data_IF_980740993051
#
_entry.id   IF_980740993051
#
_cell.length_a   1.000
_cell.length_b   1.000
_cell.length_c   1.000
_cell.angle_alpha   90.00
_cell.angle_beta   90.00
_cell.angle_gamma   90.00
#
_symmetry.space_group_name_H-M   'P 1'
#
loop_
_entity.id
_entity.type
_entity.pdbx_description
1 polymer ?
#
# COMPACT_ATOMS: atom_id res chain seq x y z
N UNK A 1 -34.50 -35.57 3.07
CA UNK A 1 -32.76 -35.45 4.01
C UNK A 1 -33.03 -34.02 4.88
N UNK A 2 -32.62 -34.28 5.95
CA UNK A 2 -32.51 -32.96 6.90
C UNK A 2 -31.21 -32.23 6.38
N UNK A 3 -31.30 -31.11 5.34
CA UNK A 3 -30.11 -30.19 5.54
C UNK A 3 -29.51 -29.50 6.22
N UNK A 4 -30.12 -29.33 7.52
CA UNK A 4 -29.68 -28.82 8.63
C UNK A 4 -28.33 -28.84 9.35
N UNK A 5 -28.31 -30.44 9.15
CA UNK A 5 -27.20 -31.11 9.64
C UNK A 5 -25.61 -30.68 9.51
N UNK A 6 -25.50 -29.95 8.15
CA UNK A 6 -24.65 -29.12 7.86
C UNK A 6 -24.19 -27.72 7.99
N UNK A 7 -25.35 -27.11 8.70
CA UNK A 7 -25.28 -25.75 9.18
C UNK A 7 -24.98 -25.28 10.09
N UNK A 8 -23.64 -25.34 10.70
CA UNK A 8 -23.12 -24.93 12.30
C UNK A 8 -22.82 -23.70 12.45
N UNK A 9 -23.64 -22.93 13.32
CA UNK A 9 -23.31 -21.95 14.34
C UNK A 9 -21.99 -21.34 14.38
N UNK A 10 -21.60 -20.78 14.39
CA UNK A 10 -20.11 -20.39 14.69
C UNK A 10 -19.59 -18.78 13.87
N UNK A 11 -18.44 -18.28 14.60
CA UNK A 11 -17.60 -17.64 13.51
C UNK A 11 -16.69 -18.16 12.70
N UNK A 12 -17.06 -17.92 11.15
CA UNK A 12 -15.88 -19.14 10.57
C UNK A 12 -14.34 -18.19 10.83
N UNK A 13 -14.06 -17.23 10.89
CA UNK A 13 -13.00 -17.38 11.43
C UNK A 13 -11.87 -17.72 12.72
N UNK A 14 -12.59 -17.69 14.03
CA UNK A 14 -12.52 -18.04 15.10
C UNK A 14 -12.41 -19.28 15.55
N UNK A 15 -13.87 -19.76 14.97
CA UNK A 15 -14.38 -21.38 15.27
C UNK A 15 -14.84 -21.75 13.77
N UNK A 16 -13.95 -22.21 13.00
CA UNK A 16 -13.65 -23.20 12.29
C UNK A 16 -14.51 -24.60 12.63
N UNK A 17 -16.29 -23.96 11.89
CA UNK A 17 -16.70 -25.79 12.03
C UNK A 17 -16.30 -27.20 11.23
N UNK A 18 -15.20 -27.04 9.98
CA UNK A 18 -15.32 -27.41 8.83
C UNK A 18 -13.70 -27.95 8.80
N UNK A 19 -13.12 -27.62 9.96
CA UNK A 19 -11.55 -27.17 9.73
C UNK A 19 -10.79 -28.76 8.75
N UNK A 20 -11.11 -29.82 9.26
CA UNK A 20 -10.36 -31.25 8.14
C UNK A 20 -11.49 -31.54 6.75
N UNK A 21 -12.22 -30.37 6.70
CA UNK A 21 -12.90 -30.98 5.54
C UNK A 21 -12.47 -29.93 4.36
N UNK A 22 -12.56 -30.72 3.00
CA UNK A 22 -12.42 -29.97 1.69
C UNK A 22 -13.71 -30.22 1.10
N UNK A 23 -13.57 -29.08 -0.17
CA UNK A 23 -14.56 -29.21 -0.97
C UNK A 23 -14.61 -28.71 -2.55
N UNK A 24 -15.44 -29.56 -3.10
CA UNK A 24 -14.95 -29.14 -4.86
C UNK A 24 -15.73 -28.14 -5.07
N UNK A 25 -16.83 -27.25 -4.25
CA UNK A 25 -17.29 -26.20 -5.22
C UNK A 25 -17.31 -25.42 -3.59
N UNK A 26 -16.88 -23.90 -3.56
CA UNK A 26 -17.08 -22.93 -2.41
C UNK A 26 -17.89 -21.89 -3.65
N UNK A 27 -18.96 -21.63 -2.31
CA UNK A 27 -19.68 -20.52 -2.79
C UNK A 27 -19.65 -19.38 -1.50
N UNK A 28 -19.41 -18.19 -1.54
CA UNK A 28 -20.11 -17.56 -0.22
C UNK A 28 -19.55 -15.78 -0.71
N UNK A 29 -20.28 -14.92 0.31
CA UNK A 29 -21.09 -13.76 0.33
C UNK A 29 -20.50 -12.94 1.46
N UNK A 30 -19.10 -12.98 2.10
CA UNK A 30 -18.49 -12.88 3.09
C UNK A 30 -19.04 -10.91 3.68
N UNK A 31 -19.37 -10.85 4.91
CA UNK A 31 -20.06 -9.65 5.09
C UNK A 31 -18.40 -8.86 4.69
N UNK A 32 -18.74 -7.17 4.07
CA UNK A 32 -18.13 -6.35 3.13
C UNK A 32 -17.18 -5.19 4.91
N UNK A 33 -16.09 -5.36 4.79
CA UNK A 33 -15.06 -4.48 5.22
C UNK A 33 -15.04 -4.74 7.21
N UNK A 34 -15.87 -5.81 7.13
CA UNK A 34 -16.43 -6.42 8.93
C UNK A 34 -14.54 -6.08 9.57
N UNK A 35 -14.69 -5.84 10.25
CA UNK A 35 -13.65 -5.39 11.37
C UNK A 35 -13.91 -7.39 12.66
N UNK A 36 -12.61 -6.99 12.81
CA UNK A 36 -12.74 -8.59 13.15
C UNK A 36 -11.60 -8.68 14.66
N UNK A 37 -11.99 -8.08 15.29
CA UNK A 37 -11.58 -7.71 17.07
C UNK A 37 -11.96 -8.82 17.88
N UNK A 38 -12.78 -9.29 16.99
CA UNK A 38 -13.47 -10.51 18.10
C UNK A 38 -12.82 -11.45 17.49
N UNK A 39 -12.66 -11.68 16.44
CA UNK A 39 -11.73 -12.81 15.76
C UNK A 39 -10.28 -13.14 16.12
N UNK A 40 -9.51 -11.56 16.53
CA UNK A 40 -8.30 -11.23 16.34
C UNK A 40 -7.22 -12.52 17.03
N UNK A 41 -7.74 -12.93 18.46
CA UNK A 41 -7.38 -13.69 19.23
C UNK A 41 -6.60 -15.41 18.38
N UNK A 42 -7.75 -15.55 17.87
CA UNK A 42 -7.95 -17.35 17.59
C UNK A 42 -6.65 -16.96 16.16
N UNK A 43 -7.34 -15.94 14.89
CA UNK A 43 -6.91 -15.47 13.91
C UNK A 43 -4.99 -15.03 13.93
N UNK A 44 -4.59 -14.32 15.26
CA UNK A 44 -3.38 -14.47 15.30
C UNK A 44 -2.55 -15.59 15.67
N UNK A 45 -3.03 -16.32 16.53
CA UNK A 45 -2.96 -17.64 17.46
C UNK A 45 -2.30 -18.37 16.03
N UNK A 46 -3.67 -18.94 15.11
CA UNK A 46 -3.45 -19.61 14.24
C UNK A 46 -2.11 -19.42 12.88
N UNK A 47 -2.43 -17.84 13.03
CA UNK A 47 -0.95 -17.84 11.89
C UNK A 47 0.69 -17.70 12.63
N UNK A 48 0.31 -17.46 14.19
CA UNK A 48 1.78 -17.82 14.90
C UNK A 48 1.95 -19.07 14.69
N UNK A 49 1.26 -20.17 15.18
CA UNK A 49 1.77 -21.22 16.03
C UNK A 49 1.58 -22.48 14.65
N UNK A 50 0.55 -21.94 13.46
CA UNK A 50 0.48 -22.71 12.29
C UNK A 50 1.50 -22.37 11.06
N UNK A 51 1.63 -21.09 10.91
CA UNK A 51 2.46 -20.31 10.05
C UNK A 51 1.69 -21.03 8.82
N UNK A 52 2.88 -21.24 7.57
CA UNK A 52 2.44 -21.79 6.72
C UNK A 52 0.82 -22.66 6.36
N UNK A 53 1.16 -23.51 7.38
CA UNK A 53 0.16 -24.55 7.58
C UNK A 53 -1.39 -24.36 7.72
N UNK A 54 -1.19 -23.39 8.52
CA UNK A 54 -2.83 -22.58 8.73
C UNK A 54 -3.26 -21.57 7.57
N UNK A 55 -4.33 -21.55 7.88
CA UNK A 55 -5.58 -20.68 6.90
C UNK A 55 -4.47 -19.60 6.90
N UNK A 56 -4.60 -18.94 7.42
CA UNK A 56 -4.00 -17.37 7.86
C UNK A 56 -2.41 -17.05 7.66
N UNK A 57 -1.34 -18.13 7.21
CA UNK A 57 0.18 -18.00 7.43
C UNK A 57 0.41 -16.86 6.35
N UNK A 58 -0.33 -16.61 4.95
CA UNK A 58 -0.41 -15.64 4.10
C UNK A 58 -0.07 -14.53 4.74
N UNK A 59 -0.32 -14.13 5.70
CA UNK A 59 -0.79 -12.47 6.52
C UNK A 59 -2.22 -12.54 6.62
N UNK A 60 -1.97 -11.41 7.64
CA UNK A 60 -2.77 -10.59 8.62
C UNK A 60 -3.11 -9.15 8.03
N UNK A 61 -4.70 -9.02 7.66
CA UNK A 61 -4.95 -7.47 6.82
C UNK A 61 -5.18 -6.88 8.22
N UNK A 62 -5.69 -5.39 8.00
CA UNK A 62 -5.55 -4.67 9.32
C UNK A 62 -7.16 -4.77 9.94
N UNK A 63 -6.77 -4.92 10.91
CA UNK A 63 -8.54 -4.99 11.79
C UNK A 63 -9.63 -4.58 11.78
N UNK A 64 -9.39 -3.70 10.86
CA UNK A 64 -10.69 -3.03 10.21
C UNK A 64 -11.31 -3.18 9.11
N UNK A 65 -10.86 -4.51 8.48
CA UNK A 65 -11.24 -5.18 7.32
C UNK A 65 -10.57 -6.92 7.32
N UNK A 66 -11.14 -7.64 7.41
CA UNK A 66 -11.54 -9.07 7.93
C UNK A 66 -11.78 -9.41 6.41
N UNK A 67 -11.78 -8.56 4.94
CA UNK A 67 -12.23 -9.85 3.70
C UNK A 67 -11.65 -10.41 3.11
N UNK A 68 -9.85 -10.21 3.40
CA UNK A 68 -8.98 -10.99 3.19
C UNK A 68 -8.64 -12.33 3.76
N UNK A 69 -9.30 -12.35 5.16
CA UNK A 69 -9.51 -13.78 5.71
C UNK A 69 -10.48 -14.72 5.46
N UNK A 70 -11.48 -14.38 5.11
CA UNK A 70 -12.94 -15.03 4.34
C UNK A 70 -11.87 -15.34 3.16
N UNK A 71 -11.46 -14.84 2.13
CA UNK A 71 -10.66 -15.39 1.00
C UNK A 71 -9.92 -16.57 1.19
N UNK A 72 -9.17 -16.01 1.91
CA UNK A 72 -7.64 -17.53 2.64
C UNK A 72 -8.33 -18.48 3.11
N UNK A 73 -9.90 -17.98 4.34
CA UNK A 73 -10.54 -19.44 4.73
C UNK A 73 -11.46 -19.91 3.46
N UNK A 74 -11.67 -19.36 2.01
CA UNK A 74 -12.31 -20.45 0.95
C UNK A 74 -11.23 -20.49 0.60
N UNK A 75 -10.45 -20.78 -0.08
CA UNK A 75 -8.73 -21.00 -0.55
C UNK A 75 -8.31 -22.03 0.48
N UNK A 76 -8.14 -22.39 1.84
CA UNK A 76 -8.35 -23.21 2.56
C UNK A 76 -8.99 -24.35 2.50
N UNK A 77 -10.09 -24.14 1.62
CA UNK A 77 -11.30 -25.27 1.58
C UNK A 77 -11.21 -26.39 0.55
N UNK A 78 -10.18 -25.56 -0.25
CA UNK A 78 -10.44 -26.24 -1.72
C UNK A 78 -9.65 -27.64 -1.58
N UNK A 79 -10.23 -28.58 -2.67
CA UNK A 79 -9.74 -29.89 -2.57
C UNK A 79 -8.64 -30.16 -2.64
N UNK A 80 -7.55 -29.43 -3.24
CA UNK A 80 -5.73 -29.85 -3.23
C UNK A 80 -5.34 -29.09 -2.24
N UNK A 81 -4.92 -28.84 -1.68
CA UNK A 81 -4.05 -28.38 -0.44
C UNK A 81 -3.05 -27.24 -0.91
N UNK A 82 -2.90 -25.99 -0.35
CA UNK A 82 -2.45 -25.12 -0.88
C UNK A 82 -1.51 -24.78 0.53
N UNK A 83 0.18 -24.61 0.19
CA UNK A 83 1.30 -24.37 1.09
C UNK A 83 2.11 -22.89 0.89
N UNK A 84 2.00 -22.34 1.61
CA UNK A 84 3.28 -20.92 1.52
C UNK A 84 2.39 -19.75 2.17
N UNK A 85 3.62 -18.96 2.32
CA UNK A 85 3.23 -17.25 2.58
C UNK A 85 3.67 -16.81 3.63
N UNK A 86 4.58 -16.13 4.91
CA UNK A 86 5.01 -16.12 5.67
C UNK A 86 5.36 -14.37 5.99
N UNK A 87 4.10 -13.32 5.70
CA UNK A 87 4.23 -12.32 5.30
C UNK A 87 2.94 -11.57 6.37
N UNK A 88 3.09 -10.46 6.18
CA UNK A 88 1.96 -9.51 6.67
C UNK A 88 1.24 -8.31 5.97
N UNK A 89 -0.22 -7.97 5.58
CA UNK A 89 -0.89 -7.40 4.95
C UNK A 89 -1.47 -7.75 3.82
N UNK A 90 -2.42 -6.90 3.13
CA UNK A 90 -3.19 -7.27 1.99
C UNK A 90 -2.28 -7.53 1.02
N UNK A 91 -1.26 -6.98 0.81
CA UNK A 91 -0.41 -7.32 -0.30
C UNK A 91 0.16 -8.35 -0.44
N UNK A 92 0.54 -9.14 0.68
CA UNK A 92 1.12 -10.38 0.66
C UNK A 92 -0.07 -11.26 0.99
N UNK A 93 -1.45 -11.34 1.41
CA UNK A 93 -2.17 -11.99 0.71
C UNK A 93 -2.54 -12.64 -0.47
N UNK A 94 -2.39 -10.97 -1.27
CA UNK A 94 -2.96 -11.17 -3.04
C UNK A 94 -1.54 -11.88 -3.73
N UNK A 95 -0.18 -11.48 -3.27
CA UNK A 95 0.80 -12.03 -3.49
C UNK A 95 1.00 -13.71 -3.67
N UNK A 96 0.20 -14.51 -2.33
CA UNK A 96 0.12 -15.68 -1.92
C UNK A 96 -1.05 -16.67 -2.95
N UNK A 97 -2.39 -15.69 -3.54
CA UNK A 97 -3.00 -15.97 -3.85
C UNK A 97 -2.87 -15.86 -5.72
N UNK A 98 -1.95 -15.10 -6.12
CA UNK A 98 -1.54 -14.86 -7.33
C UNK A 98 -0.24 -15.71 -7.65
N UNK A 99 0.43 -15.85 -6.84
CA UNK A 99 1.67 -16.50 -7.34
C UNK A 99 1.47 -17.83 -7.11
N UNK A 100 0.44 -18.58 -6.04
CA UNK A 100 0.24 -19.95 -6.05
C UNK A 100 -1.01 -19.92 -7.45
N UNK A 101 -1.29 -19.52 -7.92
CA UNK A 101 -1.64 -19.82 -9.31
C UNK A 101 -3.64 -20.19 -9.17
N UNK A 102 -3.72 -19.00 -7.82
CA UNK A 102 -5.45 -19.66 -7.25
C UNK A 102 -6.24 -18.58 -7.95
N UNK A 103 -5.87 -17.44 -8.13
CA UNK A 103 -6.82 -16.92 -8.90
C UNK A 103 -7.04 -16.63 -10.44
N UNK A 104 -8.24 -17.52 -10.90
CA UNK A 104 -8.68 -17.60 -12.26
C UNK A 104 -9.26 -16.41 -12.68
N UNK A 105 -10.07 -15.75 -12.22
CA UNK A 105 -11.34 -14.32 -12.78
C UNK A 105 -11.10 -13.74 -11.64
N UNK A 106 -11.33 -12.34 -11.99
CA UNK A 106 -12.03 -11.24 -10.91
C UNK A 106 -12.88 -10.56 -12.24
N UNK A 107 -14.03 -10.49 -11.87
CA UNK A 107 -15.48 -9.72 -12.72
C UNK A 107 -15.92 -8.76 -12.14
N UNK A 108 -15.80 -7.52 -12.20
CA UNK A 108 -16.28 -6.36 -11.98
C UNK A 108 -17.77 -6.43 -12.10
N UNK A 109 -18.15 -6.38 -11.03
CA UNK A 109 -19.71 -6.13 -11.48
C UNK A 109 -20.52 -4.60 -11.21
N UNK A 110 -21.94 -4.11 -11.40
CA UNK A 110 -22.50 -3.08 -11.20
C UNK A 110 -22.79 -2.70 -10.20
N UNK A 111 -22.60 -1.61 -9.87
CA UNK A 111 -23.00 -1.27 -8.44
C UNK A 111 -24.77 -1.19 -8.79
N UNK A 112 -25.60 -1.11 -7.04
CA UNK A 112 -26.34 -0.56 -6.93
C UNK A 112 -27.20 -1.82 -6.96
N UNK A 113 -26.57 -3.56 -7.20
CA UNK A 113 -27.14 -4.66 -6.61
C UNK A 113 -27.79 -5.16 -5.53
N UNK A 114 -27.54 -4.25 -4.37
CA UNK A 114 -27.39 -4.56 -3.43
C UNK A 114 -28.87 -3.67 -2.17
N UNK A 115 -29.25 -4.39 -1.79
CA UNK A 115 -30.58 -3.37 -1.07
C UNK A 115 -29.89 -2.43 -0.08
N UNK A 116 -28.96 -2.51 0.70
CA UNK A 116 -28.16 -1.71 1.67
C UNK A 116 -26.81 -1.34 1.34
N UNK A 117 -26.56 -1.18 0.11
CA UNK A 117 -24.87 -0.59 0.21
C UNK A 117 -25.21 -0.58 -1.44
N UNK A 118 -24.43 0.71 -2.02
CA UNK A 118 -24.37 0.85 -3.37
C UNK A 118 -22.78 0.87 -3.93
N UNK A 119 -22.01 0.08 -3.32
CA UNK A 119 -20.36 -0.21 -3.94
C UNK A 119 -20.64 -0.89 -4.93
N UNK A 120 -18.69 -0.66 -5.54
CA UNK A 120 -18.48 -1.77 -6.42
C UNK A 120 -18.37 -2.89 -5.83
N UNK A 121 -18.34 -3.89 -6.67
CA UNK A 121 -18.58 -5.45 -5.82
C UNK A 121 -18.25 -6.47 -6.78
N UNK A 122 -17.13 -7.31 -6.89
CA UNK A 122 -16.44 -7.92 -7.62
C UNK A 122 -16.74 -9.56 -7.49
N UNK A 123 -16.85 -10.34 -8.75
CA UNK A 123 -16.92 -11.98 -8.04
C UNK A 123 -15.19 -11.89 -8.45
N UNK A 124 -14.70 -12.94 -7.32
CA UNK A 124 -13.63 -13.45 -7.34
C UNK A 124 -13.64 -15.37 -7.52
N UNK A 125 -13.02 -15.85 -8.45
CA UNK A 125 -12.82 -16.96 -9.02
C UNK A 125 -11.60 -17.61 -8.48
N UNK A 126 -11.83 -18.49 -7.80
CA UNK A 126 -10.75 -18.96 -7.56
C UNK A 126 -10.41 -20.55 -7.78
N UNK A 127 -9.56 -21.19 -8.24
CA UNK A 127 -9.30 -22.59 -8.93
C UNK A 127 -7.63 -22.81 -8.53
N UNK A 128 -7.71 -24.00 -7.71
CA UNK A 128 -6.05 -25.20 -7.48
C UNK A 128 -6.21 -25.94 -8.54
N UNK A 129 -7.02 -25.76 -9.86
CA UNK A 129 -7.13 -26.97 -10.69
C UNK A 129 -7.68 -26.44 -12.20
N UNK A 130 -6.36 -25.26 -12.10
CA UNK A 130 -6.92 -24.17 -13.59
C UNK A 130 -6.43 -25.09 -15.08
N UNK A 131 -7.15 -24.97 -16.04
CA UNK A 131 -6.59 -25.35 -17.21
C UNK A 131 -5.24 -25.16 -18.05
N UNK A 132 -4.71 -25.91 -18.70
CA UNK A 132 -3.18 -25.57 -19.00
C UNK A 132 -2.94 -24.14 -19.24
N UNK A 133 -3.53 -23.84 -20.14
CA UNK A 133 -4.03 -23.11 -21.05
C UNK A 133 -4.10 -21.26 -20.05
N UNK A 134 -5.09 -21.28 -18.95
CA UNK A 134 -4.88 -20.75 -18.06
C UNK A 134 -4.08 -20.50 -17.25
N UNK A 135 -3.25 -21.26 -16.78
CA UNK A 135 -1.82 -21.31 -15.88
C UNK A 135 -1.06 -19.95 -16.01
N UNK A 136 -0.68 -19.48 -14.66
CA UNK A 136 -0.28 -18.26 -14.32
C UNK A 136 -0.55 -17.20 -15.06
N UNK A 137 -2.24 -17.31 -15.25
CA UNK A 137 -3.04 -16.39 -16.07
C UNK A 137 -4.12 -15.69 -15.19
N UNK A 138 -4.39 -14.51 -15.14
CA UNK A 138 -6.03 -14.21 -14.46
C UNK A 138 -6.79 -13.41 -15.35
N UNK A 139 -7.94 -13.85 -15.83
CA UNK A 139 -8.84 -13.02 -16.21
C UNK A 139 -9.73 -11.79 -15.73
N UNK A 140 -9.25 -10.70 -16.41
CA UNK A 140 -10.44 -9.39 -15.78
C UNK A 140 -11.26 -9.49 -16.35
N UNK A 141 -12.96 -9.18 -15.66
CA UNK A 141 -13.78 -8.77 -16.83
C UNK A 141 -14.47 -7.75 -16.32
N UNK A 142 -15.13 -7.00 -17.15
CA UNK A 142 -15.56 -5.45 -16.67
C UNK A 142 -16.85 -5.28 -16.97
N UNK A 143 -17.96 -6.28 -16.19
CA UNK A 143 -19.54 -6.39 -16.48
C UNK A 143 -20.30 -5.29 -15.92
N UNK A 144 -19.68 -4.05 -15.66
CA UNK A 144 -20.07 -2.76 -14.81
C UNK A 144 -21.28 -2.17 -15.60
N UNK A 145 -21.52 -2.68 -16.84
CA UNK A 145 -22.22 -1.91 -18.07
C UNK A 145 -23.43 -3.16 -18.13
N UNK A 146 -23.26 -4.21 -17.38
CA UNK A 146 -24.19 -5.29 -18.06
C UNK A 146 -25.17 -5.19 -16.90
N UNK A 147 -26.27 -4.96 -16.85
CA UNK A 147 -27.66 -4.46 -15.99
C UNK A 147 -28.97 -4.07 -16.62
N UNK A 148 -30.09 -4.22 -15.81
CA UNK A 148 -31.28 -3.65 -16.11
C UNK A 148 -31.64 -3.08 -15.13
N UNK A 149 -32.05 -1.81 -15.51
CA UNK A 149 -33.21 -1.17 -14.22
C UNK A 149 -33.95 -1.80 -13.91
N UNK A 150 -34.26 -1.63 -12.52
CA UNK A 150 -35.57 -2.34 -11.56
C UNK A 150 -36.08 -0.69 -10.89
N UNK A 151 -37.85 -1.43 -10.71
CA UNK A 151 -37.91 -0.35 -9.35
C UNK A 151 -37.39 -0.31 -8.37
N UNK A 152 -37.11 1.04 -7.89
CA UNK A 152 -35.75 1.24 -6.64
C UNK A 152 -36.54 0.07 -5.20
N UNK A 153 -35.72 -0.29 -4.85
CA UNK A 153 -35.53 -1.90 -3.54
C UNK A 153 -34.60 -0.78 -2.53
N UNK A 154 -34.69 0.04 -1.56
CA UNK A 154 -33.64 0.32 -0.92
C UNK A 154 -32.67 1.26 -1.80
N UNK A 155 -31.21 0.59 -1.78
CA UNK A 155 -30.42 0.90 -2.29
C UNK A 155 -30.11 0.38 -4.23
N UNK A 156 -31.03 -0.77 -4.04
CA UNK A 156 -31.19 -1.85 -5.30
C UNK A 156 -31.82 -1.18 -6.39
N UNK A 157 -31.22 -1.18 -7.47
CA UNK A 157 -31.74 -0.02 -8.77
C UNK A 157 -31.55 -0.76 -9.87
N UNK A 158 -30.84 -2.04 -9.75
CA UNK A 158 -30.04 -2.79 -10.71
C UNK A 158 -30.22 -4.39 -10.40
N UNK A 159 -30.57 -5.06 -11.65
CA UNK A 159 -30.42 -6.02 -11.96
C UNK A 159 -29.35 -6.74 -12.80
N UNK A 160 -28.72 -7.99 -12.79
CA UNK A 160 -28.30 -8.54 -13.84
C UNK A 160 -29.27 -9.86 -14.36
N UNK A 161 -30.05 -9.54 -15.57
CA UNK A 161 -30.91 -9.96 -16.12
C UNK A 161 -30.48 -11.94 -16.40
N UNK A 162 -30.67 -12.68 -17.13
CA UNK A 162 -30.56 -14.36 -17.20
C UNK A 162 -29.97 -13.81 -18.33
N UNK A 163 -30.19 -13.14 -19.46
CA UNK A 163 -29.30 -13.22 -20.86
C UNK A 163 -28.00 -12.08 -20.51
N UNK A 164 -27.67 -11.17 -19.58
CA UNK A 164 -26.68 -10.68 -19.04
C UNK A 164 -25.60 -11.17 -18.36
N UNK A 165 -26.51 -12.71 -17.47
CA UNK A 165 -25.83 -13.40 -16.62
C UNK A 165 -25.02 -15.02 -17.77
N UNK A 166 -26.22 -15.12 -18.96
CA UNK A 166 -24.71 -15.66 -19.59
C UNK A 166 -24.24 -14.81 -20.23
N UNK A 167 -24.33 -13.89 -21.30
CA UNK A 167 -23.26 -12.69 -21.35
C UNK A 167 -21.75 -13.06 -20.65
N UNK A 168 -21.98 -12.62 -19.32
CA UNK A 168 -21.07 -12.66 -18.35
C UNK A 168 -20.45 -14.08 -18.45
N UNK A 169 -20.96 -15.06 -18.59
CA UNK A 169 -20.57 -16.49 -18.24
C UNK A 169 -19.70 -16.60 -19.67
N UNK A 170 -20.51 -16.41 -20.44
CA UNK A 170 -19.24 -16.75 -22.41
C UNK A 170 -18.42 -15.70 -22.05
N UNK A 171 -18.24 -14.45 -21.69
CA UNK A 171 -16.89 -14.33 -21.30
C UNK A 171 -16.17 -14.39 -20.88
N UNK A 172 -16.45 -15.10 -19.52
CA UNK A 172 -15.25 -15.77 -18.65
C UNK A 172 -15.21 -17.28 -19.77
N UNK A 173 -15.93 -17.93 -20.06
CA UNK A 173 -15.53 -19.32 -21.05
C UNK A 173 -14.64 -19.12 -22.32
N UNK A 174 -15.43 -17.39 -22.58
CA UNK A 174 -13.94 -17.71 -24.10
C UNK A 174 -12.56 -17.55 -23.17
N UNK A 175 -12.58 -16.36 -22.60
CA UNK A 175 -11.17 -16.13 -21.55
C UNK A 175 -10.07 -15.60 -22.89
N UNK A 176 -11.14 -14.82 -23.90
CA UNK A 176 -10.51 -13.91 -25.24
C UNK A 176 -9.95 -12.52 -24.29
N UNK A 177 -8.96 -11.75 -24.84
CA UNK A 177 -9.08 -10.23 -24.57
C UNK A 177 -9.79 -9.42 -25.87
N UNK A 178 -10.42 -8.85 -25.06
CA UNK A 178 -11.65 -7.76 -25.81
C UNK A 178 -11.66 -6.29 -25.08
N UNK A 179 -12.86 -5.66 -25.37
CA UNK A 179 -13.41 -4.51 -24.42
C UNK A 179 -13.65 -5.08 -23.44
N UNK A 180 -14.35 -5.85 -22.92
CA UNK A 180 -14.50 -6.38 -21.49
C UNK A 180 -13.95 -6.89 -21.04
N UNK A 181 -12.46 -8.08 -21.91
CA UNK A 181 -12.06 -9.13 -20.41
C UNK A 181 -10.68 -8.96 -21.02
N UNK A 182 -9.82 -9.12 -20.42
CA UNK A 182 -8.44 -9.20 -20.67
C UNK A 182 -7.48 -10.51 -19.84
N UNK A 183 -7.30 -11.34 -20.41
CA UNK A 183 -6.64 -12.82 -20.48
C UNK A 183 -5.08 -11.64 -20.02
N UNK A 184 -4.71 -12.29 -18.78
CA UNK A 184 -3.02 -11.43 -18.25
C UNK A 184 -2.41 -12.34 -17.47
N UNK A 185 -1.22 -12.11 -17.79
CA UNK A 185 0.01 -12.66 -16.69
C UNK A 185 -0.12 -12.21 -15.34
N UNK A 186 -0.34 -13.41 -14.19
CA UNK A 186 -0.64 -13.04 -12.82
C UNK A 186 0.91 -11.54 -12.62
N UNK A 187 1.63 -11.69 -13.55
CA UNK A 187 3.09 -10.87 -12.85
C UNK A 187 2.69 -9.27 -13.26
N UNK A 188 1.84 -9.08 -14.64
CA UNK A 188 1.20 -8.29 -15.07
C UNK A 188 0.48 -6.72 -13.53
N UNK A 189 -0.04 -7.84 -12.34
CA UNK A 189 -0.47 -7.13 -11.32
C UNK A 189 0.79 -6.67 -10.19
N UNK A 190 1.91 -6.91 -10.21
CA UNK A 190 3.38 -7.02 -9.51
C UNK A 190 3.65 -5.87 -10.23
N UNK A 191 4.15 -5.55 -8.74
CA UNK A 191 5.19 -4.39 -8.94
C UNK A 191 6.34 -4.44 -7.86
N UNK A 192 7.54 -3.98 -7.65
CA UNK A 192 8.84 -4.09 -7.00
C UNK A 192 8.92 -2.84 -6.73
N UNK A 193 8.44 -2.40 -5.28
CA UNK A 193 8.76 -1.19 -4.63
C UNK A 193 9.28 -0.99 -3.90
N UNK A 194 10.79 0.16 -4.80
CA UNK A 194 12.16 0.28 -4.03
C UNK A 194 11.96 1.52 -3.15
N UNK A 195 12.96 1.69 -2.49
CA UNK A 195 13.45 2.78 -1.52
C UNK A 195 14.62 3.88 -1.97
N UNK A 196 14.09 5.28 -2.38
CA UNK A 196 14.41 6.39 -2.99
C UNK A 196 14.90 6.95 -2.05
N UNK A 197 16.14 7.33 -1.68
CA UNK A 197 17.21 7.89 -1.34
C UNK A 197 17.78 9.34 -1.95
N UNK A 198 17.74 10.57 -1.56
CA UNK A 198 18.60 11.44 -1.36
C UNK A 198 19.39 11.97 -0.72
N UNK A 199 21.04 12.47 -0.87
CA UNK A 199 21.78 13.33 0.07
C UNK A 199 21.21 14.30 0.97
N UNK A 200 21.53 14.33 1.92
CA UNK A 200 21.43 15.12 2.47
C UNK A 200 21.85 16.73 2.13
N UNK A 201 21.25 17.38 2.71
CA UNK A 201 22.46 19.21 2.02
C UNK A 201 22.05 20.22 3.43
N UNK A 202 23.23 20.44 4.00
CA UNK A 202 23.22 21.05 5.23
C UNK A 202 24.50 21.18 5.61
N UNK A 203 24.47 22.31 6.34
CA UNK A 203 25.86 23.49 6.88
C UNK A 203 25.16 23.40 8.40
N UNK A 204 26.49 23.30 9.40
CA UNK A 204 26.23 23.82 10.74
C UNK A 204 26.09 25.56 10.81
N UNK A 205 24.91 26.10 11.15
CA UNK A 205 25.08 27.59 11.86
C UNK A 205 25.51 27.73 12.98
N UNK A 206 26.71 28.31 13.81
CA UNK A 206 26.69 28.00 15.56
C UNK A 206 25.73 29.66 15.58
N UNK A 207 24.85 30.13 15.19
CA UNK A 207 24.15 30.70 16.16
C UNK A 207 22.98 31.13 17.38
N UNK A 208 23.03 32.21 18.00
CA UNK A 208 22.16 32.07 19.37
C UNK A 208 20.85 31.27 19.60
N UNK A 209 20.46 31.02 18.39
CA UNK A 209 18.92 30.55 17.90
C UNK A 209 19.18 29.20 18.17
N UNK A 210 20.13 28.57 17.68
CA UNK A 210 20.59 26.94 17.78
C UNK A 210 21.50 27.00 19.09
N UNK A 211 21.92 27.66 19.56
CA UNK A 211 22.24 27.16 21.49
C UNK A 211 21.42 27.43 22.24
N UNK A 212 20.02 27.91 22.07
CA UNK A 212 18.75 27.46 22.30
C UNK A 212 18.06 26.65 21.76
N UNK A 213 17.87 26.22 20.92
CA UNK A 213 17.85 24.90 20.52
C UNK A 213 18.78 23.71 21.62
N UNK A 214 19.12 23.68 21.33
CA UNK A 214 20.69 22.46 21.82
C UNK A 214 20.43 22.77 23.58
N UNK A 215 20.23 23.94 24.41
CA UNK A 215 19.79 24.00 25.37
C UNK A 215 18.49 23.55 25.65
N UNK A 216 17.60 23.27 25.08
CA UNK A 216 16.10 22.75 25.15
C UNK A 216 15.89 21.30 24.73
N UNK A 217 17.25 20.77 24.32
CA UNK A 217 17.09 19.30 23.90
C UNK A 217 17.11 18.42 25.29
N UNK A 218 16.51 17.26 25.03
CA UNK A 218 16.52 16.06 26.24
C UNK A 218 18.05 15.99 27.00
N UNK A 219 18.95 15.59 25.95
CA UNK A 219 20.12 15.07 25.81
C UNK A 219 20.77 16.14 26.64
N UNK A 220 20.67 17.41 25.91
CA UNK A 220 21.24 18.65 26.75
C UNK A 220 21.42 18.28 28.22
N UNK A 221 19.45 18.08 28.60
CA UNK A 221 19.18 18.33 29.95
C UNK A 221 19.60 17.17 31.05
N UNK A 222 20.13 16.34 30.48
CA UNK A 222 20.70 15.04 31.32
C UNK A 222 22.52 15.23 31.35
N UNK A 223 22.77 16.00 30.86
CA UNK A 223 24.20 16.74 31.11
C UNK A 223 24.66 17.34 32.74
N UNK A 224 25.67 16.80 33.02
CA UNK A 224 25.93 17.71 34.65
C UNK A 224 25.91 19.23 34.30
N UNK A 225 25.73 20.09 35.45
CA UNK A 225 25.64 21.04 35.05
C UNK A 225 27.27 21.91 35.00
N UNK A 226 28.34 21.29 34.98
CA UNK A 226 29.35 21.45 34.84
C UNK A 226 30.27 20.97 33.62
N UNK A 227 29.34 20.16 33.16
CA UNK A 227 29.36 19.57 31.64
C UNK A 227 28.84 20.86 30.43
N UNK A 228 27.79 21.56 30.93
CA UNK A 228 26.92 22.17 30.21
C UNK A 228 28.01 23.39 30.18
N UNK A 229 28.55 23.68 31.38
CA UNK A 229 29.13 25.06 31.60
C UNK A 229 30.53 24.93 30.52
N UNK A 230 31.26 23.56 30.46
CA UNK A 230 31.98 23.02 29.81
C UNK A 230 31.55 23.17 28.20
N UNK A 231 30.75 22.73 27.92
CA UNK A 231 30.11 22.65 26.26
C UNK A 231 30.05 24.28 25.90
N UNK A 232 29.48 25.12 26.86
CA UNK A 232 28.92 26.58 26.54
C UNK A 232 30.33 27.25 26.19
N UNK A 233 31.25 27.02 27.26
CA UNK A 233 32.62 27.68 27.27
C UNK A 233 33.68 27.22 25.60
N UNK A 234 33.09 26.28 25.73
CA UNK A 234 33.77 26.05 23.90
C UNK A 234 33.37 25.82 23.19
N UNK A 235 31.87 26.09 22.74
CA UNK A 235 31.35 26.79 21.85
C UNK A 235 31.18 28.06 21.51
N UNK A 236 31.18 29.06 23.08
CA UNK A 236 31.03 30.54 22.87
C UNK A 236 31.72 30.71 21.52
N UNK A 237 33.32 30.89 21.12
CA UNK A 237 34.34 31.07 20.88
C UNK A 237 34.05 31.23 19.19
N UNK A 238 33.03 30.43 18.81
CA UNK A 238 32.65 29.57 17.46
C UNK A 238 31.17 30.17 17.01
N UNK A 239 30.37 31.18 17.67
CA UNK A 239 29.23 31.99 17.35
C UNK A 239 29.47 32.79 16.13
N UNK A 240 28.69 32.72 15.00
CA UNK A 240 28.73 33.32 13.94
C UNK A 240 29.00 32.60 13.16
N UNK A 241 30.07 31.63 12.99
CA UNK A 241 30.98 30.70 11.82
C UNK A 241 29.99 29.78 11.70
N UNK A 242 29.91 29.24 10.37
CA UNK A 242 29.43 28.22 9.35
C UNK A 242 30.04 27.15 9.51
N UNK A 243 29.51 25.88 9.56
CA UNK A 243 30.71 24.79 9.45
C UNK A 243 29.90 23.80 8.90
N UNK A 244 31.23 22.89 8.33
CA UNK A 244 30.31 21.79 7.51
C UNK A 244 29.65 20.64 8.56
N UNK A 245 29.13 19.51 7.76
CA UNK A 245 28.05 18.61 8.75
C UNK A 245 29.31 17.79 8.96
N UNK A 246 30.07 16.85 9.02
CA UNK A 246 31.01 16.30 9.72
C UNK A 246 31.77 17.00 10.70
N UNK A 247 31.85 18.45 10.95
CA UNK A 247 32.67 19.58 11.80
C UNK A 247 32.20 19.20 13.37
N UNK A 248 30.79 19.08 13.38
CA UNK A 248 30.30 18.06 14.88
C UNK A 248 30.92 17.21 15.02
N UNK A 249 30.97 16.01 14.58
CA UNK A 249 31.40 15.29 14.70
C UNK A 249 32.76 15.72 15.50
N UNK A 250 33.74 16.06 14.61
CA UNK A 250 35.46 16.11 14.69
C UNK A 250 35.99 17.02 15.79
N UNK A 251 35.07 18.23 16.08
CA UNK A 251 34.85 18.90 17.03
C UNK A 251 34.16 18.14 18.48
N UNK A 252 33.54 17.58 18.62
CA UNK A 252 33.39 16.85 19.79
C UNK A 252 34.12 15.71 20.13
N UNK A 253 34.90 15.18 18.92
CA UNK A 253 35.77 13.78 19.55
C UNK A 253 37.18 14.57 19.59
N UNK A 254 37.52 15.56 19.47
CA UNK A 254 38.74 16.58 19.44
C UNK A 254 38.61 17.40 21.07
N UNK A 255 37.55 17.92 21.03
CA UNK A 255 37.17 18.66 22.40
C UNK A 255 37.33 17.97 23.81
N UNK A 256 37.23 16.77 23.34
CA UNK A 256 37.11 15.75 24.68
C UNK A 256 38.43 15.20 25.29
N UNK A 257 39.03 15.52 23.83
CA UNK A 257 40.92 15.20 24.33
C UNK A 257 41.71 15.99 25.00
N UNK A 258 40.75 17.44 25.43
CA UNK A 258 41.26 18.58 26.41
C UNK A 258 42.01 17.95 27.94
N UNK A 259 42.70 18.62 28.68
CA UNK A 259 43.00 18.65 29.98
C UNK A 259 41.91 18.77 30.90
N UNK A 260 41.02 19.28 30.62
CA UNK A 260 39.91 20.32 31.28
C UNK A 260 38.86 18.92 31.44
N UNK A 261 38.53 18.97 29.82
CA UNK A 261 37.77 17.34 29.37
C UNK A 261 37.43 16.38 30.31
N UNK A 262 39.06 15.82 30.42
CA UNK A 262 39.20 14.54 30.80
C UNK A 262 39.50 14.92 32.41
N UNK A 263 39.24 16.26 33.41
CA UNK A 263 39.49 16.19 34.37
C UNK A 263 37.96 16.14 34.76
N UNK A 264 36.66 16.70 33.99
CA UNK A 264 35.65 16.89 34.48
C UNK A 264 35.00 15.38 34.02
N UNK A 265 36.13 14.58 32.90
CA UNK A 265 35.20 13.40 32.71
C UNK A 265 34.22 13.57 31.54
N UNK A 266 33.94 14.58 31.14
CA UNK A 266 33.00 14.55 29.71
C UNK A 266 33.11 13.86 28.48
N UNK A 267 32.18 13.35 28.11
CA UNK A 267 31.82 12.77 26.64
C UNK A 267 31.27 12.98 25.73
N UNK A 268 31.74 12.69 24.32
CA UNK A 268 31.26 12.98 23.74
C UNK A 268 30.02 11.43 22.91
N UNK A 269 29.09 11.93 22.81
CA UNK A 269 28.71 9.55 22.67
C UNK A 269 27.57 10.45 21.46
N UNK A 270 27.28 9.30 20.61
CA UNK A 270 26.80 9.67 19.70
C UNK A 270 25.31 10.55 19.54
N UNK A 271 24.62 10.31 20.35
CA UNK A 271 23.41 11.22 20.76
C UNK A 271 23.99 12.55 21.24
N UNK A 272 24.75 13.21 21.78
CA UNK A 272 25.05 14.01 22.06
C UNK A 272 25.78 14.94 20.72
N UNK A 273 26.41 14.87 19.76
CA UNK A 273 26.99 14.54 18.74
C UNK A 273 25.63 15.13 18.07
N UNK A 274 24.39 14.33 17.78
CA UNK A 274 23.01 14.13 16.86
C UNK A 274 22.62 15.63 17.46
N UNK A 275 22.29 15.72 18.93
CA UNK A 275 22.02 16.73 19.37
C UNK A 275 22.35 18.37 19.13
N UNK A 276 23.95 18.23 18.93
CA UNK A 276 24.46 19.32 18.11
C UNK A 276 24.40 19.66 16.89
N UNK A 277 23.65 18.46 15.85
CA UNK A 277 23.36 18.47 14.47
C UNK A 277 21.92 19.17 14.49
N UNK A 278 21.28 18.69 15.17
CA UNK A 278 19.43 18.99 15.16
C UNK A 278 19.85 20.63 15.53
N UNK A 279 20.38 21.35 16.46
CA UNK A 279 20.46 22.68 17.14
C UNK A 279 20.64 23.31 16.44
N UNK A 280 22.55 22.85 15.60
CA UNK A 280 23.00 23.97 14.75
C UNK A 280 22.25 23.30 13.29
N UNK A 281 21.71 22.85 12.43
CA UNK A 281 21.68 22.11 11.42
C UNK A 281 20.64 22.82 10.62
N UNK A 282 21.29 23.47 9.49
CA UNK A 282 20.19 23.87 8.43
C UNK A 282 20.38 23.51 7.31
N UNK A 283 19.34 22.90 6.56
CA UNK A 283 19.14 22.56 5.51
C UNK A 283 18.84 23.32 4.57
N UNK A 284 20.16 23.14 3.50
CA UNK A 284 20.42 24.08 2.33
C UNK A 284 20.39 23.19 1.60
N UNK A 285 19.44 23.44 -0.12
CA UNK A 285 19.28 22.66 -1.27
C UNK A 285 20.81 23.04 -2.15
N UNK A 286 21.14 23.81 -1.73
CA UNK A 286 22.18 24.18 -2.89
C UNK A 286 23.86 23.82 -2.17
N UNK A 287 23.73 23.12 -0.61
CA UNK A 287 24.78 23.15 -0.28
C UNK A 287 25.73 21.86 -0.95
N UNK A 288 26.84 21.65 -0.58
CA UNK A 288 26.92 20.19 -1.38
C UNK A 288 26.45 18.79 -0.90
N UNK A 289 26.71 17.47 -1.28
CA UNK A 289 26.41 16.48 -0.51
C UNK A 289 26.77 16.27 0.99
N UNK A 290 26.45 15.53 1.89
CA UNK A 290 26.88 15.30 3.11
C UNK A 290 27.32 13.99 3.17
N UNK A 291 28.38 13.32 3.48
CA UNK A 291 29.15 12.25 3.75
C UNK A 291 29.42 12.11 5.20
N UNK A 292 29.26 10.59 5.55
CA UNK A 292 29.41 10.48 6.79
C UNK A 292 30.98 10.12 6.91
N UNK A 293 32.21 9.60 8.00
CA UNK A 293 33.15 9.77 8.41
C UNK A 293 33.87 8.51 7.67
N UNK A 294 33.14 7.64 6.85
CA UNK A 294 33.73 6.18 5.45
C UNK A 294 33.38 7.29 4.48
N UNK A 295 32.54 8.78 4.15
CA UNK A 295 33.01 9.25 2.63
C UNK A 295 31.33 8.85 1.84
N UNK A 296 30.28 8.17 2.62
CA UNK A 296 29.41 7.51 2.33
C UNK A 296 27.96 8.57 2.56
N UNK A 297 27.28 8.44 1.68
CA UNK A 297 26.45 9.93 1.30
C UNK A 297 25.30 9.55 2.70
N UNK A 298 25.28 10.68 3.28
CA UNK A 298 24.04 10.47 4.57
C UNK A 298 22.43 10.93 3.84
N UNK A 299 21.55 10.21 3.95
CA UNK A 299 20.49 10.31 3.18
C UNK A 299 19.53 11.36 3.92
N UNK A 300 19.07 11.99 3.00
CA UNK A 300 18.20 13.39 3.81
C UNK A 300 17.08 12.16 4.18
N UNK A 301 16.80 12.03 5.36
CA UNK A 301 14.96 10.78 5.89
C UNK A 301 14.07 12.01 5.78
N UNK A 302 13.90 13.12 5.63
CA UNK A 302 12.54 13.46 5.15
C UNK A 302 12.13 13.56 3.26
N UNK A 303 13.83 13.57 2.72
CA UNK A 303 13.08 13.53 1.43
C UNK A 303 13.13 12.12 0.61
N UNK A 304 13.55 10.57 1.57
CA UNK A 304 13.16 9.42 1.45
C UNK A 304 11.49 9.43 0.52
N UNK A 305 11.88 8.53 -0.49
CA UNK A 305 10.45 8.09 -1.29
C UNK A 305 10.86 6.81 -1.92
N UNK A 306 9.75 6.25 -2.57
CA UNK A 306 9.33 5.43 -2.31
C UNK A 306 8.66 4.80 -4.02
N UNK A 307 9.11 4.11 -5.03
CA UNK A 307 9.28 3.73 -6.68
C UNK A 307 8.60 2.45 -6.62
N UNK A 308 7.22 2.11 -7.26
CA UNK A 308 6.98 1.26 -7.38
C UNK A 308 7.09 0.55 -9.21
N UNK A 309 8.06 -0.55 -9.71
CA UNK A 309 8.65 -0.21 -10.47
C UNK A 309 7.67 -1.56 -11.19
N UNK A 310 7.09 -1.13 -11.99
CA UNK A 310 6.46 -2.76 -12.83
C UNK A 310 7.48 -3.71 -12.70
N UNK A 311 6.43 -5.24 -12.24
CA UNK A 311 7.59 -6.51 -11.99
C UNK A 311 8.37 -6.76 -13.12
N UNK A 312 7.84 -6.51 -14.71
CA UNK A 312 8.43 -7.15 -15.10
C UNK A 312 9.30 -5.90 -15.97
N UNK A 313 9.53 -4.99 -15.58
CA UNK A 313 10.44 -3.81 -15.71
C UNK A 313 11.64 -3.73 -15.09
N UNK A 314 12.97 -3.58 -15.74
CA UNK A 314 14.24 -3.72 -14.55
C UNK A 314 14.41 -2.18 -13.91
N UNK A 315 14.75 -2.35 -12.57
CA UNK A 315 14.66 -1.43 -11.94
C UNK A 315 15.85 -0.25 -12.45
N UNK A 316 16.85 -0.70 -12.88
CA UNK A 316 17.44 0.23 -13.41
C UNK A 316 16.81 1.19 -14.40
N UNK A 317 16.17 0.61 -15.34
CA UNK A 317 15.64 1.42 -16.69
C UNK A 317 14.90 2.59 -16.23
N UNK A 318 14.20 1.67 -15.53
CA UNK A 318 12.76 2.56 -14.60
C UNK A 318 13.52 3.74 -13.89
N UNK A 319 14.47 3.64 -12.85
CA UNK A 319 15.26 4.50 -12.14
C UNK A 319 16.01 5.61 -12.72
N UNK A 320 15.87 5.16 -14.54
CA UNK A 320 16.92 6.08 -15.34
C UNK A 320 16.13 6.77 -15.87
N UNK A 321 14.75 6.11 -16.12
CA UNK A 321 13.63 6.68 -16.93
C UNK A 321 12.71 7.79 -16.23
N UNK A 322 12.51 7.24 -14.97
CA UNK A 322 11.37 7.64 -14.36
C UNK A 322 11.14 8.77 -13.20
N UNK A 323 12.75 8.42 -12.55
CA UNK A 323 13.76 9.08 -11.54
C UNK A 323 14.36 10.07 -11.88
N UNK A 324 15.67 9.46 -12.60
CA UNK A 324 16.60 10.44 -12.41
C UNK A 324 16.58 11.98 -13.17
N UNK A 325 15.51 12.03 -14.64
CA UNK A 325 15.18 13.18 -14.98
C UNK A 325 14.68 14.41 -14.34
N UNK A 326 14.12 13.76 -13.16
CA UNK A 326 13.35 14.44 -11.62
C UNK A 326 14.13 14.60 -10.90
N UNK A 327 14.81 13.51 -10.16
CA UNK A 327 15.91 13.68 -9.22
C UNK A 327 16.99 13.57 -9.46
N UNK A 328 17.75 13.97 -10.35
CA UNK A 328 19.48 13.66 -10.50
C UNK A 328 20.43 13.02 -9.45
N UNK A 329 20.51 13.54 -8.44
CA UNK A 329 21.10 13.05 -7.17
C UNK A 329 20.18 12.03 -6.20
N UNK A 330 19.14 11.49 -6.86
CA UNK A 330 18.94 10.62 -6.13
C UNK A 330 19.39 8.85 -6.40
N UNK A 331 19.62 7.76 -5.18
CA UNK A 331 19.98 6.59 -5.43
C UNK A 331 19.33 5.49 -4.56
N UNK A 332 19.26 4.45 -5.26
CA UNK A 332 18.55 3.35 -4.47
C UNK A 332 18.77 2.44 -3.13
N UNK A 333 18.49 2.83 -2.02
CA UNK A 333 18.85 2.07 -0.65
C UNK A 333 18.95 0.34 -1.05
N UNK A 334 20.03 -0.15 -1.54
CA UNK A 334 20.16 -1.32 -1.68
C UNK A 334 19.93 -2.61 -0.39
N UNK A 335 19.78 -1.47 0.90
CA UNK A 335 19.49 -2.51 1.80
C UNK A 335 17.92 -3.07 1.82
N UNK A 336 17.58 -2.33 1.18
CA UNK A 336 15.76 -2.40 0.99
C UNK A 336 15.25 -3.75 -0.10
N UNK A 337 15.56 -4.91 0.56
CA UNK A 337 15.34 -6.27 -0.20
C UNK A 337 14.43 -6.96 0.36
N UNK A 338 13.68 -7.64 -0.58
CA UNK A 338 12.01 -8.78 -0.33
C UNK A 338 12.88 -9.65 0.43
N UNK A 339 11.45 -10.04 1.78
CA UNK A 339 12.09 -11.24 2.40
C UNK A 339 12.18 -12.66 1.77
N UNK A 340 11.37 -12.70 0.85
CA UNK A 340 11.03 -14.21 0.17
C UNK A 340 11.70 -14.49 -0.90
N UNK A 341 12.11 -13.61 -1.50
CA UNK A 341 13.57 -14.03 -2.79
C UNK A 341 14.89 -12.90 -2.59
N UNK A 342 15.24 -12.25 -1.27
CA UNK A 342 15.88 -11.38 -1.25
C UNK A 342 16.97 -10.72 -2.14
N UNK A 343 15.95 -10.17 -3.45
CA UNK A 343 16.33 -9.03 -4.00
C UNK A 343 15.97 -8.27 -3.51
N UNK A 344 16.77 -6.80 -4.40
CA UNK A 344 16.28 -5.37 -4.09
C UNK A 344 14.69 -5.56 -4.73
N UNK A 345 14.12 -4.13 -3.15
CA UNK A 345 12.66 -3.83 -3.63
C UNK A 345 11.98 -4.83 -2.88
N UNK A 346 10.88 -4.36 -2.51
CA UNK A 346 10.07 -5.52 -1.42
C UNK A 346 8.97 -5.57 -2.99
N UNK A 347 8.36 -7.18 -3.36
CA UNK A 347 7.15 -7.57 -4.27
C UNK A 347 5.79 -7.14 -3.11
N UNK A 348 5.06 -6.60 -4.67
CA UNK A 348 3.77 -5.88 -3.86
C UNK A 348 3.21 -6.85 -4.89
N UNK A 349 1.43 -6.93 -4.71
CA UNK A 349 0.39 -6.96 -6.19
C UNK A 349 -0.64 -6.03 -5.93
N UNK A 350 -1.06 -5.31 -6.96
CA UNK A 350 -2.02 -4.86 -6.59
C UNK A 350 -2.87 -4.94 -8.16
N UNK A 351 -4.69 -5.27 -8.17
CA UNK A 351 -5.38 -5.15 -9.10
C UNK A 351 -5.85 -3.72 -9.12
N UNK A 352 -5.65 -3.26 -10.44
CA UNK A 352 -6.07 -1.78 -10.72
C UNK A 352 -7.13 -1.82 -12.28
N UNK A 353 -8.23 -2.03 -12.16
CA UNK A 353 -9.45 -2.27 -13.15
C UNK A 353 -9.23 -1.27 -14.18
N UNK A 354 -9.04 0.02 -12.99
CA UNK A 354 -9.33 1.05 -14.69
C UNK A 354 -7.98 1.52 -15.43
N UNK A 355 -6.49 0.32 -14.92
CA UNK A 355 -5.51 0.29 -15.69
C UNK A 355 -5.60 -0.37 -17.05
N UNK A 356 -6.75 -1.17 -17.01
CA UNK A 356 -6.98 -2.07 -17.85
C UNK A 356 -8.51 -1.33 -19.04
N UNK A 357 -9.25 -1.01 -18.27
CA UNK A 357 -10.17 -0.65 -18.79
C UNK A 357 -10.88 0.49 -19.04
N UNK A 358 -10.03 1.39 -18.72
CA UNK A 358 -10.34 2.95 -18.79
C UNK A 358 -10.13 3.32 -20.30
N UNK A 359 -11.15 4.05 -20.60
CA UNK A 359 -11.41 4.19 -21.82
C UNK A 359 -11.51 5.96 -21.59
N UNK A 360 -10.39 6.41 -22.44
CA UNK A 360 -10.70 8.11 -22.38
C UNK A 360 -11.71 8.82 -22.73
N UNK A 361 -12.69 9.47 -22.51
CA UNK A 361 -13.59 9.62 -23.03
C UNK A 361 -13.73 11.30 -22.87
N UNK A 362 -13.25 11.45 -24.28
CA UNK A 362 -13.10 13.31 -24.28
C UNK A 362 -14.48 13.77 -23.83
N UNK A 363 -14.24 15.01 -23.21
CA UNK A 363 -15.36 15.91 -22.80
C UNK A 363 -16.29 16.24 -24.01
N UNK A 364 -17.63 16.36 -23.56
CA UNK A 364 -18.33 16.81 -24.80
C UNK A 364 -17.81 18.13 -25.45
N UNK A 365 -18.19 18.83 -26.55
CA UNK A 365 -18.07 19.99 -26.49
C UNK A 365 -18.80 20.64 -26.34
N UNK A 366 -18.61 22.32 -25.87
CA UNK A 366 -19.92 23.06 -25.21
C UNK A 366 -21.27 23.49 -25.82
N UNK A 367 -21.09 23.67 -27.11
CA UNK A 367 -22.26 23.76 -27.87
C UNK A 367 -23.13 22.34 -28.36
N UNK A 368 -23.01 21.45 -27.70
CA UNK A 368 -23.76 20.36 -27.60
C UNK A 368 -24.36 20.28 -26.18
N UNK A 369 -23.39 20.96 -25.19
CA UNK A 369 -24.83 20.55 -24.03
C UNK A 369 -25.24 22.10 -24.14
N UNK A 370 -25.01 22.82 -24.57
CA UNK A 370 -26.31 24.26 -25.14
C UNK A 370 -27.01 23.66 -25.69
N UNK A 371 -27.08 23.29 -26.71
CA UNK A 371 -28.19 22.74 -27.47
C UNK A 371 -29.06 21.59 -26.70
N UNK A 372 -28.83 20.67 -25.84
CA UNK A 372 -29.14 19.71 -24.70
C UNK A 372 -29.81 20.51 -23.97
N UNK A 373 -29.39 21.43 -23.32
CA UNK A 373 -30.23 22.29 -22.08
C UNK A 373 -30.97 23.44 -22.71
N UNK A 374 -30.85 23.63 -24.07
CA UNK A 374 -32.46 24.25 -24.15
C UNK A 374 -33.67 23.55 -24.66
N UNK A 375 -33.17 22.32 -25.24
CA UNK A 375 -34.29 21.43 -25.62
C UNK A 375 -34.88 20.39 -24.22
N UNK A 376 -34.18 20.49 -22.83
CA UNK A 376 -34.65 20.66 -21.58
C UNK A 376 -35.39 21.23 -20.77
N UNK A 377 -34.78 22.76 -21.10
CA UNK A 377 -35.40 23.37 -20.95
C UNK A 377 -37.02 23.80 -21.52
N UNK A 378 -37.13 23.50 -22.99
CA UNK A 378 -37.93 23.51 -23.71
C UNK A 378 -39.05 22.15 -23.43
N UNK A 379 -38.66 21.58 -22.65
CA UNK A 379 -39.48 20.23 -22.22
C UNK A 379 -39.89 20.69 -20.88
N UNK A 380 -39.29 21.24 -19.72
CA UNK A 380 -39.59 21.65 -18.78
C UNK A 380 -41.07 22.65 -19.14
N UNK A 381 -40.75 23.68 -20.15
CA UNK A 381 -41.26 24.62 -20.18
C UNK A 381 -42.67 24.11 -20.33
N UNK A 382 -43.07 22.78 -21.31
CA UNK A 382 -44.37 22.12 -21.93
C UNK A 382 -44.75 21.28 -20.95
N UNK A 383 -43.79 21.01 -20.49
CA UNK A 383 -44.64 20.15 -18.87
C UNK A 383 -45.23 21.16 -17.90
N UNK A 384 -44.68 22.14 -17.32
CA UNK A 384 -45.28 23.47 -16.90
C UNK A 384 -46.05 24.26 -17.05
N UNK A 385 -46.36 24.32 -18.48
CA UNK A 385 -47.46 24.96 -19.50
C UNK A 385 -48.53 23.88 -18.85
N UNK A 386 -48.29 22.42 -19.34
CA UNK A 386 -49.66 21.56 -19.11
C UNK A 386 -50.55 21.76 -17.94
N UNK A 387 -49.26 21.59 -16.84
CA UNK A 387 -49.84 21.93 -15.22
C UNK A 387 -50.51 22.81 -14.90
N UNK A 388 -50.46 23.61 -15.49
CA UNK A 388 -50.88 25.21 -15.59
C UNK A 388 -52.39 25.02 -16.08
N UNK A 389 -52.75 24.93 -17.19
CA UNK A 389 -53.55 24.84 -17.83
C UNK A 389 -54.81 23.50 -17.46
N UNK A 390 -54.61 22.52 -16.37
CA UNK A 390 -55.23 22.25 -15.18
C UNK A 390 -55.93 22.93 -14.12
#
# INVERSE_FOLDING_TARGET
>A
RDLSKNIRQGSTLSNDQFADERFHYCLSNPPFGKKWEKDKKAVDTEHKEKGELGRFGPGLPKISDGSMLFLMHLASKLELPINGGAASGESEIRRWLLENDLVGAIIALPTDLFFRTNIATYLWILSNKKLEERKGKVQLSNATSLWTPIKNEGNKRRIVSDEQRHQILDIYAAGETDELSRMLDYRTFGYRRIKVLRPLRMKLVLDEAGLARLEADATWGKLTPSHQDFWLEVLKPLMGQTQPYLWSETFAKETIKSDDAKALKVKANKTFITALINAFGHKDPQADPVTDGKGELVPDTVLTDYENVPYLESIQDYFASEVLPHVPDAYIDESFIDENDKQLGRVGYEINFNRFFYQYQPPRKLHDIDADLKQVEAEIADLLAEVASE
#
